data_IF_788394331691
#
_entry.id   IF_788394331691
#
_cell.length_a   1.000
_cell.length_b   1.000
_cell.length_c   1.000
_cell.angle_alpha   90.00
_cell.angle_beta   90.00
_cell.angle_gamma   90.00
#
_symmetry.space_group_name_H-M   'P 1'
#
loop_
_entity.id
_entity.type
_entity.pdbx_description
1 polymer ?
#
# COMPACT_ATOMS: atom_id res chain seq x y z
N UNK A 1 11.39 9.73 42.99
CA UNK A 1 10.98 8.56 42.85
C UNK A 1 10.94 7.82 40.97
N UNK A 2 11.02 6.61 40.94
CA UNK A 2 11.58 6.22 39.53
C UNK A 2 9.83 5.20 39.31
N UNK A 3 9.13 5.43 38.88
CA UNK A 3 8.03 4.44 38.58
C UNK A 3 8.84 3.88 37.57
N UNK A 4 9.88 2.61 38.12
CA UNK A 4 9.39 1.91 36.76
C UNK A 4 7.98 1.24 36.32
N UNK A 5 8.01 1.41 34.80
CA UNK A 5 6.63 1.28 33.98
C UNK A 5 6.95 0.14 32.78
N UNK A 6 6.48 -0.87 32.92
CA UNK A 6 6.10 -2.07 31.92
C UNK A 6 4.76 -2.18 30.95
N UNK A 7 5.02 -2.22 29.87
CA UNK A 7 3.93 -2.31 29.05
C UNK A 7 3.97 -3.39 28.14
N UNK A 8 3.04 -4.14 27.78
CA UNK A 8 2.67 -4.99 26.78
C UNK A 8 2.01 -4.62 25.63
N UNK A 9 2.06 -5.39 24.61
CA UNK A 9 0.83 -5.80 23.83
C UNK A 9 0.38 -6.82 23.36
N UNK A 10 -0.98 -6.78 23.94
CA UNK A 10 -2.42 -7.91 23.62
C UNK A 10 -3.06 -7.41 22.24
N UNK A 11 -3.46 -9.28 22.51
CA UNK A 11 -4.51 -9.02 20.87
C UNK A 11 -5.59 -9.56 21.50
N UNK A 12 -6.84 -8.53 21.33
CA UNK A 12 -8.25 -8.63 21.33
C UNK A 12 -8.88 -8.55 20.32
N UNK A 13 -10.30 -8.75 19.49
CA UNK A 13 -10.76 -8.51 18.65
C UNK A 13 -10.66 -8.07 17.55
N UNK A 14 -9.14 -9.25 16.98
CA UNK A 14 -8.32 -8.47 15.98
C UNK A 14 -7.61 -7.37 15.87
N UNK A 15 -7.85 -6.54 16.93
CA UNK A 15 -6.92 -5.43 17.50
C UNK A 15 -5.75 -5.19 18.42
N UNK A 16 -4.63 -4.51 18.32
CA UNK A 16 -3.16 -4.45 19.13
C UNK A 16 -3.91 -3.80 19.83
N UNK A 17 -3.31 -4.05 21.64
CA UNK A 17 -4.48 -2.94 22.19
C UNK A 17 -2.65 -3.14 23.37
N UNK A 18 -2.47 -1.55 23.84
CA UNK A 18 -1.38 -1.81 24.93
C UNK A 18 -1.83 -1.60 26.10
N UNK A 19 -1.11 -2.26 27.07
CA UNK A 19 -1.38 -2.81 28.19
C UNK A 19 -0.39 -2.09 29.08
N UNK A 20 -0.71 -1.48 30.11
CA UNK A 20 0.08 -0.79 31.08
C UNK A 20 0.34 -1.67 32.71
N UNK A 21 1.60 -1.81 33.15
CA UNK A 21 1.84 -2.38 34.52
C UNK A 21 2.47 -1.57 34.72
N UNK A 22 1.72 -0.96 36.08
CA UNK A 22 2.48 -0.12 37.26
C UNK A 22 3.39 -0.73 38.50
N UNK A 23 4.74 -0.04 38.35
CA UNK A 23 5.12 -0.92 39.16
C UNK A 23 5.47 0.08 40.69
N UNK A 24 5.37 -0.04 41.50
CA UNK A 24 5.41 0.66 43.00
C UNK A 24 5.88 -0.07 44.15
N UNK A 25 6.77 0.40 44.86
CA UNK A 25 7.35 -0.15 46.00
C UNK A 25 7.61 -2.07 46.13
N UNK A 26 7.87 -2.87 44.96
CA UNK A 26 7.97 -3.95 44.93
C UNK A 26 6.59 -4.98 44.70
N UNK A 27 5.49 -4.08 44.85
CA UNK A 27 4.31 -4.30 44.36
C UNK A 27 4.15 -4.05 42.52
N UNK A 28 3.30 -4.83 41.91
CA UNK A 28 2.83 -4.57 40.23
C UNK A 28 1.17 -4.96 40.56
N UNK A 29 0.84 -4.43 39.19
CA UNK A 29 -0.45 -4.11 39.15
C UNK A 29 -1.27 -3.77 37.88
N UNK A 30 -2.41 -3.86 36.84
CA UNK A 30 -2.53 -2.76 35.99
C UNK A 30 -3.37 -1.11 35.92
N UNK A 31 -3.63 -1.27 37.49
CA UNK A 31 -4.15 -0.12 38.45
C UNK A 31 -3.28 0.28 39.50
N UNK A 32 -2.93 2.05 39.27
CA UNK A 32 -1.71 2.20 40.48
C UNK A 32 -2.70 1.99 41.92
N UNK A 33 -4.11 1.85 42.21
CA UNK A 33 -4.37 1.82 43.76
C UNK A 33 -4.99 0.00 43.46
N UNK A 34 -4.20 -1.04 43.11
CA UNK A 34 -4.84 -2.73 42.91
C UNK A 34 -3.50 -2.59 42.70
N UNK A 35 -2.44 -2.91 43.10
CA UNK A 35 -0.73 -3.24 43.07
C UNK A 35 -0.60 -4.57 44.19
N UNK A 36 -1.40 -5.67 43.32
CA UNK A 36 -1.83 -6.87 44.35
C UNK A 36 -0.86 -8.06 44.09
N UNK A 37 -0.19 -8.04 43.07
CA UNK A 37 1.14 -8.85 42.82
C UNK A 37 2.27 -8.50 43.35
N UNK A 38 3.71 -9.15 43.59
CA UNK A 38 4.81 -9.37 44.22
C UNK A 38 5.95 -9.39 43.01
N UNK A 39 5.80 -9.70 41.76
CA UNK A 39 6.67 -9.18 40.60
C UNK A 39 5.67 -9.77 39.06
N UNK A 40 6.04 -8.47 38.41
CA UNK A 40 5.37 -9.31 37.21
C UNK A 40 5.07 -10.46 36.14
N UNK A 41 6.02 -11.18 36.79
CA UNK A 41 5.72 -12.74 36.24
C UNK A 41 4.58 -13.33 36.68
N UNK A 42 4.38 -12.82 38.02
CA UNK A 42 2.83 -13.67 38.96
C UNK A 42 2.14 -12.94 38.61
N UNK A 43 2.16 -11.48 37.94
CA UNK A 43 0.85 -10.98 38.09
C UNK A 43 0.23 -11.62 35.85
N UNK A 44 1.74 -11.63 35.07
CA UNK A 44 1.31 -12.38 34.02
C UNK A 44 0.70 -13.87 34.18
N UNK A 45 1.78 -14.97 34.69
CA UNK A 45 1.22 -15.61 34.85
C UNK A 45 0.11 -16.16 35.61
N UNK A 46 -1.02 -15.17 36.39
CA UNK A 46 -2.28 -15.31 36.82
C UNK A 46 -2.33 -15.04 35.92
N UNK A 47 -3.13 -14.33 35.30
CA UNK A 47 -3.96 -13.88 33.94
C UNK A 47 -3.54 -15.13 32.22
N UNK A 48 -2.79 -15.58 32.84
CA UNK A 48 -2.65 -16.65 32.07
C UNK A 48 -3.92 -17.70 31.56
N UNK A 49 -4.71 -17.82 32.88
CA UNK A 49 -5.79 -18.56 33.06
C UNK A 49 -7.04 -18.08 33.42
N UNK A 50 -7.01 -16.46 33.87
CA UNK A 50 -8.02 -15.86 34.24
C UNK A 50 -7.91 -14.67 33.17
N UNK A 51 -8.97 -14.24 33.01
CA UNK A 51 -9.64 -13.31 32.17
C UNK A 51 -8.80 -11.85 32.54
N UNK A 52 -8.92 -10.78 31.65
CA UNK A 52 -8.67 -9.90 31.75
C UNK A 52 -9.87 -8.45 32.02
N UNK A 53 -10.59 -9.58 32.22
CA UNK A 53 -12.33 -8.47 32.30
C UNK A 53 -12.48 -8.01 33.60
N UNK A 54 -11.76 -9.08 34.57
CA UNK A 54 -11.66 -8.24 36.14
C UNK A 54 -11.09 -6.85 35.97
N UNK A 55 -10.27 -6.57 35.12
CA UNK A 55 -9.74 -5.12 35.44
C UNK A 55 -10.15 -3.98 34.29
N UNK A 56 -10.76 -4.69 32.96
CA UNK A 56 -11.58 -3.61 32.22
C UNK A 56 -12.47 -4.89 31.61
N UNK A 57 -13.52 -4.21 31.40
CA UNK A 57 -14.94 -5.55 30.83
C UNK A 57 -14.55 -5.43 29.21
N UNK A 58 -14.38 -4.68 28.55
CA UNK A 58 -13.59 -4.90 27.28
C UNK A 58 -12.60 -5.54 26.87
N UNK A 59 -11.94 -6.02 28.04
CA UNK A 59 -10.52 -6.88 27.54
C UNK A 59 -11.05 -8.08 28.23
N UNK A 60 -12.28 -8.87 27.47
CA UNK A 60 -12.42 -10.50 28.13
C UNK A 60 -11.00 -11.62 26.75
N UNK A 61 -9.87 -11.70 27.23
CA UNK A 61 -9.18 -12.44 27.42
C UNK A 61 -8.06 -12.90 28.01
N UNK A 62 -7.42 -14.22 27.90
CA UNK A 62 -6.48 -14.31 28.91
C UNK A 62 -5.13 -14.20 28.13
N UNK A 63 -3.72 -13.73 28.94
CA UNK A 63 -2.56 -14.26 28.39
C UNK A 63 -2.14 -15.19 27.84
N UNK A 64 -2.46 -16.14 27.03
CA UNK A 64 -2.11 -17.31 26.79
C UNK A 64 -0.77 -17.29 25.87
N UNK A 65 -0.59 -16.73 24.96
CA UNK A 65 0.81 -17.29 23.34
C UNK A 65 1.74 -15.91 23.72
N UNK A 66 2.68 -16.18 25.20
CA UNK A 66 3.48 -15.00 24.52
C UNK A 66 4.75 -15.21 23.48
N UNK A 67 4.91 -13.80 22.91
CA UNK A 67 5.47 -13.84 21.53
C UNK A 67 7.08 -14.29 21.89
N UNK A 68 8.28 -14.88 21.42
CA UNK A 68 9.11 -15.44 21.88
C UNK A 68 9.81 -13.42 21.48
N UNK A 69 10.51 -13.35 22.25
CA UNK A 69 11.84 -11.79 22.35
C UNK A 69 12.29 -12.23 21.10
N UNK A 70 12.62 -11.54 20.08
CA UNK A 70 13.29 -10.87 18.49
C UNK A 70 14.35 -11.21 19.11
N UNK A 71 15.37 -12.01 18.84
CA UNK A 71 16.86 -11.89 18.99
C UNK A 71 17.25 -10.86 17.75
N UNK A 72 17.14 -9.71 17.86
CA UNK A 72 17.62 -8.37 16.97
C UNK A 72 18.75 -7.76 18.12
N UNK A 73 19.66 -8.86 18.05
CA UNK A 73 21.10 -7.86 18.03
C UNK A 73 22.06 -8.94 18.74
N UNK A 74 23.13 -9.36 17.46
CA UNK A 74 24.51 -9.47 17.49
C UNK A 74 24.43 -11.05 18.17
N UNK A 75 24.55 -11.88 16.98
CA UNK A 75 25.78 -13.28 17.83
C UNK A 75 26.93 -13.11 18.11
N UNK A 76 26.84 -12.85 19.67
CA UNK A 76 28.79 -13.09 20.11
C UNK A 76 29.51 -13.59 19.05
N UNK A 77 30.12 -13.17 19.00
CA UNK A 77 31.62 -14.12 18.34
C UNK A 77 31.92 -14.74 19.02
N UNK A 78 31.23 -15.98 19.71
CA UNK A 78 31.77 -17.27 20.42
C UNK A 78 32.63 -17.86 19.23
N UNK A 79 34.29 -17.84 19.30
CA UNK A 79 34.82 -18.71 18.32
C UNK A 79 34.61 -20.14 18.62
N UNK A 80 33.79 -20.91 19.22
CA UNK A 80 33.99 -21.77 19.76
C UNK A 80 32.91 -22.95 19.54
N UNK A 81 32.05 -22.37 18.53
CA UNK A 81 30.57 -23.21 18.78
C UNK A 81 30.72 -23.84 17.82
N UNK A 82 31.04 -25.17 17.11
CA UNK A 82 30.77 -26.30 16.49
C UNK A 82 29.36 -26.01 15.84
N UNK A 83 28.56 -25.51 14.58
CA UNK A 83 27.37 -26.06 14.17
C UNK A 83 27.28 -27.39 13.80
N UNK A 84 26.75 -28.31 14.64
CA UNK A 84 26.09 -29.30 13.90
C UNK A 84 24.95 -29.23 14.31
N UNK A 85 24.00 -29.35 12.52
CA UNK A 85 23.12 -29.16 11.61
C UNK A 85 22.32 -27.53 11.19
N UNK A 86 22.29 -27.63 10.28
CA UNK A 86 21.79 -26.99 9.54
C UNK A 86 21.24 -25.62 9.86
N UNK A 87 21.40 -24.17 9.36
CA UNK A 87 20.61 -23.16 10.09
C UNK A 87 19.89 -23.21 9.65
N UNK A 88 18.45 -22.88 10.62
CA UNK A 88 17.19 -22.57 10.63
C UNK A 88 16.78 -21.81 9.40
N UNK A 89 16.00 -21.79 8.46
CA UNK A 89 15.63 -21.38 7.10
C UNK A 89 15.48 -20.34 7.30
N UNK A 90 16.05 -18.77 7.13
CA UNK A 90 16.03 -17.55 7.13
C UNK A 90 14.77 -16.72 7.09
N UNK A 91 13.56 -16.42 8.65
CA UNK A 91 12.72 -16.45 8.08
C UNK A 91 12.59 -14.69 7.23
N UNK A 92 13.77 -14.13 7.00
CA UNK A 92 13.55 -12.92 5.90
C UNK A 92 14.61 -12.77 4.54
N UNK A 93 13.98 -14.15 3.86
CA UNK A 93 13.89 -13.65 2.73
C UNK A 93 13.37 -12.95 2.27
N UNK A 94 14.35 -11.49 2.07
CA UNK A 94 13.58 -10.27 1.41
C UNK A 94 13.29 -10.47 0.19
N UNK A 95 11.97 -10.72 -0.24
CA UNK A 95 11.12 -10.83 -1.12
C UNK A 95 11.70 -9.59 -2.26
N UNK A 96 11.96 -10.64 -3.59
CA UNK A 96 13.12 -9.71 -4.63
C UNK A 96 11.62 -9.42 -5.46
N UNK A 97 10.44 -9.52 -5.42
CA UNK A 97 9.38 -9.23 -6.05
C UNK A 97 9.30 -7.30 -6.16
N UNK A 98 9.84 -6.90 -5.34
CA UNK A 98 9.76 -5.39 -5.77
C UNK A 98 9.89 -4.87 -6.83
N UNK A 99 10.81 -5.37 -7.53
CA UNK A 99 11.97 -5.23 -8.87
C UNK A 99 10.18 -5.18 -10.16
N UNK A 100 10.14 -6.56 -9.58
CA UNK A 100 8.89 -7.05 -10.89
C UNK A 100 7.76 -6.34 -10.78
N UNK A 101 7.16 -5.84 -9.19
CA UNK A 101 6.26 -5.11 -9.00
C UNK A 101 6.36 -3.69 -9.38
N UNK A 102 7.78 -3.10 -9.73
CA UNK A 102 8.38 -1.18 -9.97
C UNK A 102 8.03 -1.59 -11.51
N UNK A 103 8.15 -2.77 -11.95
CA UNK A 103 8.38 -3.36 -13.37
C UNK A 103 6.79 -2.79 -14.35
N UNK A 104 6.42 -3.49 -13.49
CA UNK A 104 4.16 -3.75 -14.06
C UNK A 104 3.42 -2.38 -13.51
N UNK A 105 4.24 -1.77 -12.65
CA UNK A 105 3.72 -0.16 -12.30
C UNK A 105 4.23 0.91 -13.45
N UNK A 106 5.33 0.86 -14.39
CA UNK A 106 5.96 0.92 -15.48
C UNK A 106 5.54 0.93 -16.26
N UNK A 107 5.23 -0.72 -16.46
CA UNK A 107 4.37 -0.65 -18.09
C UNK A 107 3.10 -0.25 -17.73
N UNK A 108 2.03 -0.16 -16.69
CA UNK A 108 1.12 -0.01 -16.37
C UNK A 108 0.89 1.59 -17.06
N UNK A 109 1.48 2.41 -16.74
CA UNK A 109 1.87 3.98 -16.83
C UNK A 109 1.88 3.90 -18.39
N UNK A 110 2.82 3.59 -19.34
CA UNK A 110 3.17 3.20 -20.21
C UNK A 110 1.68 2.79 -21.45
N UNK A 111 0.89 1.59 -20.92
CA UNK A 111 -0.03 0.79 -21.92
C UNK A 111 -1.24 2.39 -21.69
N UNK A 112 -1.44 2.72 -20.32
CA UNK A 112 -2.42 3.94 -19.99
C UNK A 112 -1.76 5.35 -20.97
N UNK A 113 -0.41 5.71 -21.09
CA UNK A 113 -0.36 6.54 -21.97
C UNK A 113 -1.08 5.99 -23.46
N UNK A 114 -0.37 4.96 -23.96
CA UNK A 114 -0.51 4.91 -25.77
C UNK A 114 -2.15 4.93 -25.42
N UNK A 115 -2.94 4.68 -25.04
CA UNK A 115 -4.14 4.21 -24.86
C UNK A 115 -4.84 5.23 -25.21
N UNK A 116 -4.21 6.30 -24.35
CA UNK A 116 -4.92 7.46 -24.61
C UNK A 116 -4.76 8.26 -25.87
N UNK A 117 -3.57 8.15 -26.06
CA UNK A 117 -2.86 8.64 -27.38
C UNK A 117 -3.66 8.28 -28.12
N UNK A 118 -3.83 6.93 -29.13
CA UNK A 118 -4.79 6.08 -29.48
C UNK A 118 -6.18 6.78 -29.31
N UNK A 119 -7.06 7.27 -28.82
CA UNK A 119 -7.96 7.77 -28.59
C UNK A 119 -8.16 9.25 -28.88
N UNK A 120 -7.00 10.11 -28.68
CA UNK A 120 -6.70 11.35 -28.77
C UNK A 120 -6.71 11.35 -30.94
N UNK A 121 -6.14 10.31 -31.48
CA UNK A 121 -5.57 10.36 -32.90
C UNK A 121 -7.17 9.71 -33.64
N UNK A 122 -7.69 9.00 -32.81
CA UNK A 122 -8.62 8.38 -33.52
C UNK A 122 -9.65 9.70 -33.79
N UNK A 123 -9.80 10.49 -32.60
CA UNK A 123 -10.59 11.89 -32.51
C UNK A 123 -10.34 13.00 -33.46
N UNK A 124 -9.39 13.01 -33.79
CA UNK A 124 -8.56 14.33 -34.12
C UNK A 124 -8.75 13.45 -35.76
N UNK A 125 -8.60 12.23 -36.26
CA UNK A 125 -8.82 11.60 -37.16
C UNK A 125 -10.46 11.86 -38.02
N UNK A 126 -11.36 11.87 -37.40
CA UNK A 126 -12.83 11.65 -37.19
C UNK A 126 -12.81 13.07 -37.58
N UNK A 127 -12.01 14.42 -37.12
CA UNK A 127 -12.66 15.96 -37.14
C UNK A 127 -11.94 15.86 -38.71
N UNK A 128 -10.67 15.82 -39.03
CA UNK A 128 -10.10 15.60 -40.14
C UNK A 128 -11.17 15.05 -41.51
N UNK A 129 -11.57 13.72 -41.20
CA UNK A 129 -12.52 12.86 -42.09
C UNK A 129 -13.92 14.14 -42.76
N UNK A 130 -14.27 15.03 -41.51
CA UNK A 130 -15.61 15.68 -41.57
C UNK A 130 -15.19 17.15 -42.31
N UNK A 131 -14.05 17.41 -41.96
CA UNK A 131 -13.64 18.75 -42.20
C UNK A 131 -13.37 18.61 -44.29
N UNK A 132 -12.51 17.29 -44.80
CA UNK A 132 -12.38 16.83 -45.31
C UNK A 132 -14.12 16.84 -46.66
N UNK A 133 -15.29 16.09 -46.04
CA UNK A 133 -16.46 16.10 -46.56
C UNK A 133 -16.96 17.35 -46.42
N UNK A 134 -17.09 18.09 -45.72
CA UNK A 134 -17.48 19.67 -45.69
C UNK A 134 -16.80 20.26 -47.17
N UNK A 135 -15.92 20.30 -47.04
CA UNK A 135 -15.06 20.77 -48.24
C UNK A 135 -15.51 20.39 -49.31
N UNK A 136 -15.45 19.19 -49.82
CA UNK A 136 -16.25 18.40 -50.91
C UNK A 136 -17.43 18.78 -51.68
N UNK A 137 -18.37 18.82 -50.13
CA UNK A 137 -19.70 19.23 -50.36
C UNK A 137 -20.06 21.14 -50.82
N UNK A 138 -19.00 21.62 -49.88
CA UNK A 138 -19.24 23.13 -50.44
C UNK A 138 -18.23 23.12 -51.89
N UNK A 139 -17.57 22.67 -52.17
CA UNK A 139 -16.58 22.45 -53.91
C UNK A 139 -17.77 21.94 -54.46
N UNK A 140 -18.70 21.27 -54.28
CA UNK A 140 -19.90 20.67 -55.79
C UNK A 140 -20.86 21.90 -55.19
N UNK A 141 -21.41 22.07 -54.43
CA UNK A 141 -22.61 23.36 -54.59
C UNK A 141 -22.22 24.35 -55.20
N UNK A 142 -20.84 25.22 -54.97
CA UNK A 142 -20.13 26.29 -55.21
C UNK A 142 -20.55 26.00 -57.32
N UNK A 143 -19.87 24.50 -57.77
CA UNK A 143 -19.79 24.36 -59.39
C UNK A 143 -21.26 24.34 -59.73
N UNK A 144 -22.20 23.40 -58.75
CA UNK A 144 -23.64 23.77 -59.31
C UNK A 144 -25.00 24.54 -59.22
N UNK A 145 -24.16 25.83 -58.42
CA UNK A 145 -24.73 27.39 -58.32
C UNK A 145 -24.12 28.04 -59.49
N UNK A 146 -23.04 27.71 -59.69
CA UNK A 146 -22.33 28.47 -61.07
C UNK A 146 -21.76 27.91 -62.65
N UNK A 147 -23.04 26.99 -63.15
CA UNK A 147 -23.14 26.11 -64.10
C UNK A 147 -22.39 26.85 -65.46
N UNK A 148 -22.42 28.18 -65.38
CA UNK A 148 -22.03 28.86 -66.77
C UNK A 148 -20.97 29.57 -67.45
N UNK A 149 -20.23 29.65 -65.92
CA UNK A 149 -18.92 30.89 -66.06
C UNK A 149 -17.60 29.94 -66.38
N UNK A 150 -17.81 28.82 -66.67
CA UNK A 150 -16.44 27.92 -67.44
C UNK A 150 -15.64 27.72 -69.15
N UNK A 151 -16.89 28.93 -69.36
CA UNK A 151 -16.88 28.65 -70.95
C UNK A 151 -16.22 30.30 -72.09
N UNK A 152 -15.68 30.85 -71.48
CA UNK A 152 -14.40 31.62 -71.73
C UNK A 152 -13.56 32.02 -71.67
N UNK A 153 -12.68 30.92 -72.30
CA UNK A 153 -11.22 30.99 -72.53
C UNK A 153 -10.78 32.66 -73.49
N UNK A 154 -10.54 33.53 -73.19
CA UNK A 154 -10.48 34.85 -73.64
C UNK A 154 -9.24 34.45 -74.47
N UNK A 155 -9.84 34.31 -75.97
CA UNK A 155 -9.14 34.52 -77.31
C UNK A 155 -8.70 35.76 -77.51
N UNK A 156 -6.70 36.02 -77.33
CA UNK A 156 -6.02 37.41 -77.38
C UNK A 156 -5.81 37.14 -78.84
N UNK A 157 -6.26 37.64 -79.87
CA UNK A 157 -6.26 38.17 -81.47
C UNK A 157 -5.49 39.21 -81.45
N UNK A 158 -4.10 39.23 -81.45
CA UNK A 158 -3.18 41.07 -81.73
C UNK A 158 -3.50 40.97 -83.22
N UNK A 159 -3.18 42.33 -83.04
CA UNK A 159 -3.13 42.67 -84.19
C UNK A 159 -2.22 43.83 -84.11
#
# INVERSE_FOLDING_TARGET
MVFNLVRFFCRFGGHTKLVRIHVYKGRCGFALESLTHDSVVSLIDFYRTRSLKCYNAQLDVCLKYPLPRRKNSVRSLDPHFTPASSPPKSVHQFNPDWELRLGLERLRICQTAVDRAARLFDAVHEEKKLADELHYEFTQAVRCSFPFYCSKRPHFSFF
#
